data_IF_558785849240
#
_entry.id   IF_558785849240
#
_cell.length_a   1.000
_cell.length_b   1.000
_cell.length_c   1.000
_cell.angle_alpha   90.00
_cell.angle_beta   90.00
_cell.angle_gamma   90.00
#
_symmetry.space_group_name_H-M   'P 1'
#
loop_
_entity.id
_entity.type
_entity.pdbx_description
1 polymer ?
#
# COMPACT_ATOMS: atom_id res chain seq x y z
N UNK A 1 5.06 7.70 -11.94
CA UNK A 1 3.71 8.25 -12.56
C UNK A 1 2.95 8.48 -11.50
N UNK A 2 2.61 9.54 -11.01
CA UNK A 2 1.58 9.31 -9.43
C UNK A 2 -0.01 8.73 -9.54
N UNK A 3 -0.39 8.50 -8.74
CA UNK A 3 -1.65 7.37 -8.46
C UNK A 3 -2.87 8.75 -8.31
N UNK A 4 -3.45 9.24 -9.98
CA UNK A 4 -4.34 9.86 -9.79
C UNK A 4 -5.32 9.36 -9.16
N UNK A 5 -6.18 10.53 -8.13
CA UNK A 5 -7.77 10.09 -7.51
C UNK A 5 -8.24 8.73 -7.87
N UNK A 6 -8.73 8.94 -9.02
CA UNK A 6 -9.48 7.44 -9.64
C UNK A 6 -8.69 5.87 -9.73
N UNK A 7 -7.31 6.41 -9.69
CA UNK A 7 -6.39 5.07 -9.87
C UNK A 7 -6.04 5.09 -7.94
N UNK A 8 -6.17 5.85 -6.90
CA UNK A 8 -6.23 5.53 -6.12
C UNK A 8 -7.35 5.12 -5.02
N UNK A 9 -8.73 5.32 -5.95
CA UNK A 9 -9.88 4.63 -5.36
C UNK A 9 -10.04 3.40 -6.24
N UNK A 10 -9.01 3.18 -6.91
CA UNK A 10 -9.18 1.46 -7.54
C UNK A 10 -8.47 0.35 -6.43
N UNK A 11 -7.01 1.44 -5.87
CA UNK A 11 -6.29 0.90 -5.42
C UNK A 11 -7.09 0.36 -3.93
N UNK A 12 -8.17 1.42 -3.34
CA UNK A 12 -8.34 0.95 -2.27
C UNK A 12 -9.93 -0.07 -2.40
N UNK A 13 -10.75 -0.35 -3.47
CA UNK A 13 -11.46 -1.22 -3.54
C UNK A 13 -10.26 -2.93 -3.68
N UNK A 14 -9.15 -2.59 -4.23
CA UNK A 14 -8.26 -3.71 -4.48
C UNK A 14 -8.03 -4.07 -2.65
N UNK A 15 -7.81 -2.68 -2.29
CA UNK A 15 -7.37 -3.33 -0.21
C UNK A 15 -8.09 -3.95 0.22
N UNK A 16 -9.99 -3.47 0.27
CA UNK A 16 -10.86 -4.12 0.41
C UNK A 16 -11.23 -5.64 0.29
N UNK A 17 -10.93 -5.98 -0.87
CA UNK A 17 -10.65 -7.08 -1.39
C UNK A 17 -9.69 -8.07 -0.13
N UNK A 18 -8.63 -7.24 -0.35
CA UNK A 18 -7.25 -7.78 -0.01
C UNK A 18 -8.18 -8.23 1.65
N UNK A 19 -8.31 -6.99 2.50
CA UNK A 19 -8.57 -7.31 3.71
C UNK A 19 -9.99 -8.63 4.34
N UNK A 20 -10.29 -9.09 2.98
CA UNK A 20 -10.91 -10.59 2.88
C UNK A 20 -10.57 -11.51 3.52
N UNK A 21 -8.99 -11.05 3.16
CA UNK A 21 -7.85 -12.28 3.43
C UNK A 21 -6.94 -11.72 4.46
N UNK A 22 -6.96 -10.63 5.05
CA UNK A 22 -5.86 -9.98 5.87
C UNK A 22 -7.07 -9.18 6.63
N UNK A 23 -7.63 -9.75 7.66
CA UNK A 23 -8.81 -9.00 8.59
C UNK A 23 -8.39 -7.60 9.42
N UNK A 24 -7.05 -7.80 9.92
CA UNK A 24 -6.37 -6.88 10.27
C UNK A 24 -6.11 -5.42 9.35
N UNK A 25 -6.22 -5.78 8.30
CA UNK A 25 -5.62 -3.88 7.28
C UNK A 25 -6.70 -3.32 7.65
N UNK A 26 -6.46 -2.00 8.19
CA UNK A 26 -6.71 -0.85 8.64
C UNK A 26 -6.44 -0.14 6.98
N UNK A 27 -7.88 0.78 6.66
CA UNK A 27 -7.66 1.36 5.35
C UNK A 27 -8.49 2.66 5.94
N UNK A 28 -7.57 3.35 6.31
CA UNK A 28 -7.79 5.17 6.72
C UNK A 28 -8.92 5.91 4.82
N UNK A 29 -9.55 6.14 5.44
CA UNK A 29 -10.10 7.39 4.60
C UNK A 29 -9.28 7.98 3.99
N UNK A 30 -8.14 8.81 5.25
CA UNK A 30 -7.15 9.38 4.66
C UNK A 30 -6.09 9.09 4.90
N UNK A 31 -4.84 7.91 4.21
CA UNK A 31 -3.58 7.89 4.97
C UNK A 31 -2.73 8.40 5.18
N UNK A 32 -2.16 8.48 6.08
CA UNK A 32 -0.63 9.30 6.50
C UNK A 32 0.11 9.31 4.98
N UNK A 33 0.77 10.54 5.36
CA UNK A 33 1.74 10.52 4.03
C UNK A 33 3.25 10.45 5.02
N UNK A 34 3.79 9.73 4.18
CA UNK A 34 4.88 8.55 4.96
C UNK A 34 6.38 9.48 4.63
N UNK A 35 6.32 10.48 3.41
CA UNK A 35 7.24 11.45 2.76
C UNK A 35 7.56 12.59 3.95
N UNK A 36 6.93 12.62 4.97
CA UNK A 36 6.97 13.47 5.79
C UNK A 36 7.49 12.66 7.51
N UNK A 37 7.71 11.53 7.42
CA UNK A 37 8.10 10.39 8.19
C UNK A 37 9.83 10.94 8.51
N UNK A 38 10.18 11.00 9.41
CA UNK A 38 11.56 10.95 10.01
C UNK A 38 12.11 9.09 9.86
N UNK A 39 13.65 8.84 9.21
CA UNK A 39 13.97 7.74 8.85
C UNK A 39 13.55 6.63 9.76
N UNK A 40 13.92 7.26 10.71
CA UNK A 40 13.45 5.87 12.18
C UNK A 40 12.44 5.69 11.96
N UNK A 41 11.18 6.49 11.93
CA UNK A 41 9.96 6.13 11.32
C UNK A 41 9.68 5.04 10.32
N UNK A 42 10.14 5.42 9.44
CA UNK A 42 9.82 4.69 8.31
C UNK A 42 10.58 3.48 8.43
N UNK A 43 11.32 2.92 8.96
CA UNK A 43 11.98 1.82 9.24
C UNK A 43 11.22 0.68 9.95
N UNK A 44 10.16 1.08 11.10
CA UNK A 44 9.35 0.97 11.79
C UNK A 44 7.50 1.41 11.55
N UNK A 45 7.21 0.86 10.31
CA UNK A 45 6.17 1.57 10.15
C UNK A 45 4.80 0.52 10.84
N UNK A 46 3.76 1.07 11.58
CA UNK A 46 2.89 0.00 11.63
C UNK A 46 2.46 -1.00 10.58
N UNK A 47 2.28 -2.06 10.64
CA UNK A 47 1.87 -3.45 9.67
C UNK A 47 0.58 -3.37 10.35
N UNK A 48 -0.06 -3.73 8.85
CA UNK A 48 -1.79 -3.83 8.39
C UNK A 48 -2.34 -2.69 8.22
N UNK A 49 -1.58 -1.30 8.08
CA UNK A 49 -2.24 0.23 7.25
C UNK A 49 -1.87 0.53 6.21
N UNK A 50 -2.88 0.51 5.66
CA UNK A 50 -2.55 1.57 4.57
C UNK A 50 -2.00 2.97 4.81
N UNK A 51 -1.09 3.83 3.99
CA UNK A 51 -0.12 4.40 3.95
C UNK A 51 0.07 5.33 2.70
N UNK A 52 0.46 6.38 2.47
CA UNK A 52 0.54 7.26 1.42
C UNK A 52 2.00 7.59 1.30
N UNK A 53 2.49 8.21 -0.05
CA UNK A 53 4.11 8.64 -0.02
C UNK A 53 3.56 10.08 -1.01
N UNK A 54 3.73 11.33 -0.87
CA UNK A 54 3.81 12.61 -2.17
C UNK A 54 2.45 12.92 -2.10
N UNK A 55 1.73 13.71 -1.23
CA UNK A 55 0.23 13.64 -1.33
C UNK A 55 0.09 14.77 -2.84
N UNK A 56 -1.24 14.08 -3.68
CA UNK A 56 -1.05 15.15 -4.50
C UNK A 56 -2.10 16.13 -4.56
N UNK A 57 -1.86 17.39 -5.34
CA UNK A 57 -3.14 18.20 -5.10
C UNK A 57 -5.05 18.26 -5.51
N UNK A 58 -4.55 16.86 -6.87
CA UNK A 58 -5.96 16.04 -6.63
C UNK A 58 -6.39 15.21 -5.64
N UNK A 59 -5.75 15.33 -4.76
CA UNK A 59 -5.61 14.09 -4.14
C UNK A 59 -5.36 12.29 -4.39
N UNK A 60 -4.24 12.75 -4.77
CA UNK A 60 -3.50 11.17 -6.03
C UNK A 60 -2.85 10.94 -4.71
N UNK A 61 -1.69 10.15 -5.29
CA UNK A 61 -0.44 10.19 -4.19
C UNK A 61 0.40 9.40 -5.27
N UNK A 62 1.80 9.55 -4.85
CA UNK A 62 2.42 9.37 -5.43
C UNK A 62 2.89 8.02 -5.51
N UNK A 63 2.70 6.92 -4.13
CA UNK A 63 2.65 5.38 -3.95
C UNK A 63 1.32 5.91 -2.99
N UNK A 64 0.71 4.28 -2.89
CA UNK A 64 -0.36 3.71 -2.18
C UNK A 64 0.32 2.77 -1.07
N UNK A 65 0.51 1.97 -0.07
CA UNK A 65 0.88 1.16 -0.06
C UNK A 65 0.46 0.57 1.55
N UNK A 66 0.73 -1.11 2.03
CA UNK A 66 0.41 -1.39 2.90
C UNK A 66 2.10 -2.23 3.31
N UNK A 67 2.31 -2.63 4.58
CA UNK A 67 3.14 -3.36 5.23
C UNK A 67 2.73 -4.60 5.88
N UNK A 68 3.49 -5.54 5.49
CA UNK A 68 3.19 -6.69 6.45
C UNK A 68 4.26 -7.74 6.96
N UNK A 69 4.52 -8.65 8.39
CA UNK A 69 5.82 -8.78 8.70
C UNK A 69 5.54 -10.39 7.57
N UNK A 70 4.53 -10.92 7.75
CA UNK A 70 4.39 -12.29 6.49
C UNK A 70 3.45 -12.86 5.84
N UNK A 71 3.14 -11.96 4.62
CA UNK A 71 2.40 -12.49 3.87
C UNK A 71 2.14 -13.56 3.54
N UNK A 72 0.35 -13.67 3.44
CA UNK A 72 0.20 -15.31 3.07
C UNK A 72 -0.09 -15.45 1.83
N UNK A 73 0.47 -16.54 1.61
CA UNK A 73 0.21 -16.95 -0.29
C UNK A 73 -1.02 -15.88 -1.07
N UNK A 74 -1.65 -17.00 -0.50
CA UNK A 74 -3.38 -16.53 -0.78
C UNK A 74 -3.56 -14.62 -0.97
N UNK A 75 -2.68 -13.81 -0.16
CA UNK A 75 -2.69 -12.50 -0.05
C UNK A 75 -2.21 -12.05 -1.65
N UNK A 76 -0.81 -12.70 -1.30
CA UNK A 76 0.00 -12.24 -2.22
C UNK A 76 -0.73 -12.57 -4.22
N UNK A 77 -0.96 -13.92 -4.11
CA UNK A 77 -1.85 -14.05 -4.86
C UNK A 77 -2.85 -13.71 -6.19
N UNK A 78 -3.45 -12.81 -5.06
CA UNK A 78 -5.05 -12.46 -4.77
C UNK A 78 -4.40 -10.75 -5.22
N UNK A 79 -3.59 -9.84 -4.54
CA UNK A 79 -2.82 -8.98 -5.37
C UNK A 79 -2.48 -8.93 -6.64
N UNK A 80 -2.19 -10.15 -6.91
CA UNK A 80 -1.28 -10.42 -8.36
C UNK A 80 -2.37 -10.31 -9.54
N UNK A 81 -3.84 -11.15 -8.98
CA UNK A 81 -4.53 -10.55 -9.65
C UNK A 81 -5.20 -9.75 -10.24
N UNK A 82 -5.19 -8.71 -9.05
CA UNK A 82 -6.27 -7.36 -8.95
C UNK A 82 -5.05 -6.31 -9.59
N UNK A 83 -3.89 -6.78 -9.40
CA UNK A 83 -2.62 -5.27 -9.18
C UNK A 83 -3.42 -4.56 -10.93
N UNK A 84 -3.58 -5.60 -11.99
CA UNK A 84 -3.60 -4.96 -13.32
C UNK A 84 -4.89 -3.99 -13.78
N UNK A 85 -5.71 -3.62 -12.57
CA UNK A 85 -6.46 -2.95 -12.47
C UNK A 85 -6.35 -1.46 -12.67
N UNK A 86 -5.18 -0.97 -12.06
CA UNK A 86 -4.76 0.03 -11.92
C UNK A 86 -3.40 0.18 -13.40
N UNK A 87 -3.39 1.37 -13.79
CA UNK A 87 -2.72 1.45 -14.90
C UNK A 87 -1.02 2.43 -14.33
N UNK A 88 -0.56 1.59 -13.34
CA UNK A 88 0.45 2.09 -12.14
C UNK A 88 1.31 1.01 -11.75
N UNK A 89 2.21 1.18 -11.78
CA UNK A 89 3.17 0.17 -11.45
C UNK A 89 2.96 -0.52 -10.07
N UNK A 90 3.04 -1.89 -9.84
CA UNK A 90 2.95 -2.19 -8.12
C UNK A 90 3.72 -2.94 -7.84
N UNK A 91 4.23 -3.52 -6.84
CA UNK A 91 4.98 -3.78 -5.65
C UNK A 91 4.14 -4.82 -4.82
N UNK A 92 5.37 -5.71 -4.66
CA UNK A 92 4.79 -6.90 -3.57
C UNK A 92 5.92 -7.73 -3.40
N UNK A 93 6.79 -7.25 -2.59
CA UNK A 93 8.56 -7.09 -2.31
C UNK A 93 8.57 -6.96 -0.67
N UNK A 94 10.00 -7.65 -0.27
CA UNK A 94 10.48 -7.29 1.03
C UNK A 94 10.94 -5.97 1.12
N UNK A 95 10.37 -5.38 1.98
CA UNK A 95 10.75 -4.01 2.35
C UNK A 95 12.20 -3.50 2.44
N UNK A 96 12.55 -2.52 1.62
CA UNK A 96 14.09 -2.65 1.92
C UNK A 96 14.57 -1.61 2.75
N UNK A 97 13.86 -0.98 3.47
CA UNK A 97 14.30 -0.80 4.75
C UNK A 97 14.48 -1.57 5.63
N UNK A 98 13.39 -2.29 5.83
CA UNK A 98 13.21 -3.53 6.93
C UNK A 98 13.25 -4.30 6.18
N UNK A 99 13.90 -5.72 6.32
CA UNK A 99 13.41 -6.90 5.68
C UNK A 99 12.47 -8.22 6.36
N UNK A 100 12.27 -7.99 7.70
CA UNK A 100 11.37 -8.44 8.39
C UNK A 100 9.84 -7.90 7.77
N UNK A 101 9.77 -6.72 7.00
CA UNK A 101 8.99 -6.44 6.47
C UNK A 101 8.44 -6.21 4.92
N UNK A 102 7.26 -7.16 4.85
CA UNK A 102 7.45 -6.84 3.56
C UNK A 102 6.00 -5.84 3.23
N UNK A 103 5.99 -5.11 1.89
CA UNK A 103 5.43 -4.12 1.29
C UNK A 103 4.39 -4.55 0.11
N UNK A 104 3.58 -4.04 0.10
CA UNK A 104 2.41 -4.08 -1.30
C UNK A 104 1.72 -2.82 -1.48
N UNK A 105 1.37 -2.84 -2.54
CA UNK A 105 0.88 -1.35 -3.32
C UNK A 105 1.18 -0.94 -5.30
N UNK A 106 0.93 0.45 -4.81
CA UNK A 106 1.51 0.85 -6.26
C UNK A 106 2.39 1.86 -6.06
N UNK A 107 2.83 2.63 -7.48
CA UNK A 107 3.70 3.59 -7.75
C UNK A 107 3.72 3.94 -9.09
#
# INVERSE_FOLDING_TARGET
>A
MALSYESVQKAYKVFHELKKILPELEIPSWPEDMSDWSESKRESPKINLVYGFDKKSDSGWENIVFFTSEPSIQLLEKFDELKSQIPNSSLSKPYSKNTDLYIIGWF
#
